data_IF_983178980896
#
_entry.id   IF_983178980896
#
_cell.length_a   1.000
_cell.length_b   1.000
_cell.length_c   1.000
_cell.angle_alpha   90.00
_cell.angle_beta   90.00
_cell.angle_gamma   90.00
#
_symmetry.space_group_name_H-M   'P 1'
#
loop_
_entity.id
_entity.type
_entity.pdbx_description
1 polymer ?
2 water ?
#
# COMPACT_ATOMS: atom_id res chain seq x y z
N UNK A 2 11.42 21.28 20.28
CA UNK A 2 10.15 21.52 19.48
C UNK A 2 9.17 20.33 19.33
N UNK A 3 7.91 20.59 19.73
CA UNK A 3 6.71 19.78 19.40
C UNK A 3 6.64 19.23 17.94
N UNK A 4 6.05 18.04 17.77
CA UNK A 4 5.79 17.46 16.46
C UNK A 4 4.68 18.22 15.68
N UNK A 5 4.93 18.43 14.39
CA UNK A 5 3.95 19.04 13.51
C UNK A 5 3.41 18.07 12.46
N UNK A 6 2.11 18.12 12.29
CA UNK A 6 1.48 17.34 11.30
C UNK A 6 0.89 18.26 10.26
N UNK A 7 1.33 18.15 9.01
CA UNK A 7 0.52 18.79 7.96
C UNK A 7 -0.60 17.87 7.60
N UNK A 8 -1.81 18.39 7.64
CA UNK A 8 -2.96 17.51 7.77
C UNK A 8 -4.32 18.12 7.36
N UNK A 9 -5.32 17.25 7.20
CA UNK A 9 -6.68 17.67 7.04
C UNK A 9 -7.46 16.62 7.76
N UNK A 10 -8.39 16.99 8.65
CA UNK A 10 -9.08 15.99 9.39
C UNK A 10 -9.98 15.10 8.57
N UNK A 11 -10.52 15.60 7.44
CA UNK A 11 -11.29 14.71 6.56
C UNK A 11 -10.42 13.59 6.01
N UNK A 12 -9.11 13.79 5.94
CA UNK A 12 -8.26 12.82 5.23
C UNK A 12 -8.03 11.47 5.94
N UNK A 13 -8.35 10.32 5.29
CA UNK A 13 -8.11 9.10 6.07
C UNK A 13 -6.72 8.80 6.59
N UNK A 14 -5.68 8.88 5.70
CA UNK A 14 -4.36 8.68 6.25
C UNK A 14 -3.98 9.71 7.31
N UNK A 15 -4.63 10.91 7.25
CA UNK A 15 -4.44 11.88 8.28
C UNK A 15 -4.92 11.38 9.64
N UNK A 16 -6.20 10.95 9.70
CA UNK A 16 -6.77 10.34 10.91
C UNK A 16 -6.04 9.08 11.45
N UNK A 17 -5.33 8.35 10.57
CA UNK A 17 -4.62 7.14 11.04
C UNK A 17 -3.60 7.55 12.08
N UNK A 18 -2.90 8.66 11.81
CA UNK A 18 -1.79 9.19 12.56
C UNK A 18 -2.23 9.84 13.84
N UNK A 19 -3.34 10.57 13.72
CA UNK A 19 -4.06 11.23 14.84
C UNK A 19 -4.46 10.19 15.91
N UNK A 20 -5.07 9.08 15.47
CA UNK A 20 -5.31 7.94 16.36
C UNK A 20 -4.00 7.48 17.05
N UNK A 21 -2.92 7.34 16.29
CA UNK A 21 -1.64 6.92 16.83
C UNK A 21 -1.07 7.90 17.92
N UNK A 22 -1.06 9.21 17.56
CA UNK A 22 -0.69 10.22 18.48
C UNK A 22 -1.47 10.00 19.74
N UNK A 23 -2.79 10.01 19.62
CA UNK A 23 -3.60 9.78 20.75
C UNK A 23 -3.14 8.55 21.59
N UNK A 24 -3.02 7.37 20.95
CA UNK A 24 -2.60 6.14 21.55
C UNK A 24 -1.25 6.23 22.22
N UNK A 25 -0.39 7.18 21.75
CA UNK A 25 0.94 7.42 22.31
C UNK A 25 1.02 8.52 23.36
N UNK A 26 -0.05 9.30 23.48
CA UNK A 26 -0.09 10.43 24.44
C UNK A 26 0.66 11.65 23.92
N UNK A 27 0.72 11.74 22.57
CA UNK A 27 1.50 12.72 21.87
C UNK A 27 0.52 13.78 21.40
N UNK A 28 1.05 15.00 21.45
CA UNK A 28 0.32 16.22 21.23
C UNK A 28 0.84 16.76 19.86
N UNK A 29 -0.02 16.75 18.85
CA UNK A 29 0.41 17.21 17.53
C UNK A 29 0.02 18.66 17.21
N UNK A 30 0.94 19.40 16.60
CA UNK A 30 0.55 20.69 16.15
C UNK A 30 0.02 20.51 14.72
N UNK A 31 -1.30 20.63 14.55
CA UNK A 31 -1.90 20.55 13.21
C UNK A 31 -1.78 21.83 12.40
N UNK A 32 -1.34 21.71 11.18
CA UNK A 32 -1.28 22.77 10.21
C UNK A 32 -2.08 22.28 9.06
N UNK A 33 -3.11 23.01 8.68
CA UNK A 33 -4.05 22.51 7.71
C UNK A 33 -3.48 22.63 6.33
N UNK A 34 -3.80 21.64 5.49
CA UNK A 34 -3.43 21.60 4.07
C UNK A 34 -4.74 21.22 3.42
N UNK A 35 -5.50 22.22 2.97
CA UNK A 35 -6.81 22.05 2.34
C UNK A 35 -6.55 21.61 0.90
N UNK A 36 -6.69 20.30 0.69
CA UNK A 36 -6.63 19.76 -0.69
C UNK A 36 -7.72 20.29 -1.63
N UNK A 37 -8.96 20.52 -1.17
CA UNK A 37 -10.01 21.13 -2.02
C UNK A 37 -9.58 22.47 -2.73
N UNK A 38 -8.80 23.29 -2.02
CA UNK A 38 -8.22 24.55 -2.55
C UNK A 38 -6.74 24.46 -3.11
N UNK A 39 -6.19 23.27 -3.24
CA UNK A 39 -4.84 23.06 -3.76
C UNK A 39 -3.71 23.54 -2.87
N UNK A 40 -3.86 23.46 -1.54
CA UNK A 40 -2.80 23.86 -0.58
C UNK A 40 -1.55 23.05 -0.81
N UNK A 41 -1.72 21.84 -1.38
CA UNK A 41 -0.74 20.73 -1.44
C UNK A 41 0.05 20.76 -2.72
N UNK A 42 -0.53 21.50 -3.65
CA UNK A 42 0.08 21.80 -4.89
C UNK A 42 0.90 23.08 -4.83
N UNK A 43 0.81 23.84 -3.73
CA UNK A 43 1.60 25.04 -3.53
C UNK A 43 3.09 24.70 -3.34
N UNK A 44 3.99 25.46 -4.01
CA UNK A 44 5.46 25.25 -4.07
C UNK A 44 6.23 24.95 -2.75
N UNK A 45 5.74 25.45 -1.63
CA UNK A 45 6.39 25.22 -0.36
C UNK A 45 6.13 23.80 0.21
N UNK A 46 4.94 23.28 -0.09
CA UNK A 46 4.56 21.94 0.30
C UNK A 46 5.01 21.00 -0.80
N UNK A 47 5.26 21.49 -2.01
CA UNK A 47 5.76 20.52 -2.95
C UNK A 47 7.18 20.29 -2.58
N UNK A 48 7.75 21.23 -1.81
CA UNK A 48 9.15 21.08 -1.34
C UNK A 48 9.27 20.04 -0.22
N UNK A 49 8.25 19.95 0.65
CA UNK A 49 8.19 19.00 1.73
C UNK A 49 7.89 17.61 1.21
N UNK A 50 7.12 17.52 0.13
CA UNK A 50 6.64 16.24 -0.35
C UNK A 50 6.34 16.38 -1.80
N UNK A 51 7.24 15.84 -2.65
CA UNK A 51 7.07 15.72 -4.12
C UNK A 51 5.85 14.85 -4.55
N UNK A 52 5.23 14.17 -3.59
CA UNK A 52 4.04 13.44 -3.91
C UNK A 52 2.85 14.30 -3.56
N UNK A 53 3.12 15.49 -3.03
CA UNK A 53 2.06 16.41 -2.60
C UNK A 53 0.85 15.65 -1.99
N UNK A 54 1.13 14.83 -0.97
CA UNK A 54 0.12 14.13 -0.20
C UNK A 54 0.28 14.54 1.26
N UNK A 55 -0.79 14.32 2.01
CA UNK A 55 -0.83 14.44 3.44
C UNK A 55 -1.21 13.05 4.05
N UNK A 56 -0.82 12.82 5.32
CA UNK A 56 -0.13 13.76 6.19
C UNK A 56 1.35 13.86 5.92
N UNK A 57 1.95 14.95 6.41
CA UNK A 57 3.37 15.07 6.49
C UNK A 57 3.77 15.33 7.90
N UNK A 58 4.68 14.55 8.45
CA UNK A 58 5.30 14.83 9.71
C UNK A 58 6.58 15.66 9.64
N UNK A 59 6.68 16.68 10.53
CA UNK A 59 7.86 17.44 10.75
C UNK A 59 8.22 17.35 12.24
N UNK A 60 9.30 16.68 12.54
CA UNK A 60 9.74 16.49 13.92
C UNK A 60 11.09 17.19 14.12
N UNK A 61 11.14 18.53 14.13
CA UNK A 61 12.33 19.33 14.43
C UNK A 61 13.36 18.97 13.42
N UNK A 62 13.10 19.17 12.16
CA UNK A 62 14.05 18.93 11.17
C UNK A 62 13.64 17.76 10.32
N UNK A 63 13.24 16.64 10.94
CA UNK A 63 12.96 15.39 10.20
C UNK A 63 11.57 15.44 9.58
N UNK A 64 11.49 15.21 8.27
CA UNK A 64 10.25 15.23 7.55
C UNK A 64 9.93 13.80 7.09
N UNK A 65 8.73 13.32 7.45
CA UNK A 65 8.31 12.00 7.06
C UNK A 65 7.00 12.15 6.35
N UNK A 66 6.93 11.63 5.15
CA UNK A 66 5.75 11.62 4.36
C UNK A 66 5.01 10.24 4.66
N UNK A 67 3.81 10.07 4.18
CA UNK A 67 3.18 8.75 4.17
C UNK A 67 2.75 8.24 5.55
N UNK A 68 1.43 8.17 5.76
CA UNK A 68 0.88 7.78 7.04
C UNK A 68 1.49 6.56 7.73
N UNK A 69 1.92 5.55 6.98
CA UNK A 69 2.23 4.26 7.64
C UNK A 69 3.64 4.37 8.17
N UNK A 70 4.49 5.03 7.39
CA UNK A 70 5.82 5.37 7.87
C UNK A 70 5.82 6.28 9.09
N UNK A 71 4.94 7.32 9.14
CA UNK A 71 4.92 8.31 10.24
C UNK A 71 4.46 7.52 11.46
N UNK A 72 3.44 6.66 11.24
CA UNK A 72 3.00 5.81 12.36
C UNK A 72 4.06 4.85 12.96
N UNK A 73 4.72 4.11 12.07
CA UNK A 73 5.97 3.30 12.50
C UNK A 73 6.96 4.12 13.33
N UNK A 74 7.34 5.27 12.78
CA UNK A 74 8.32 6.18 13.38
C UNK A 74 7.87 6.78 14.69
N UNK A 75 6.62 7.17 14.76
CA UNK A 75 6.11 7.67 16.04
C UNK A 75 6.19 6.58 17.16
N UNK A 76 5.63 5.38 16.90
CA UNK A 76 5.80 4.27 17.84
C UNK A 76 7.27 3.94 18.15
N UNK A 77 8.13 3.91 17.14
CA UNK A 77 9.53 3.57 17.38
C UNK A 77 10.18 4.62 18.26
N UNK A 78 9.93 5.90 18.00
CA UNK A 78 10.58 6.91 18.79
C UNK A 78 9.92 7.10 20.15
N UNK A 79 8.58 6.96 20.21
CA UNK A 79 7.94 7.61 21.34
C UNK A 79 7.18 6.70 22.21
N UNK A 80 7.02 5.47 21.75
CA UNK A 80 6.25 4.50 22.48
C UNK A 80 6.99 4.23 23.76
N UNK A 81 6.25 4.09 24.86
CA UNK A 81 6.81 3.68 26.09
C UNK A 81 6.93 2.09 26.09
N UNK A 82 6.23 1.44 25.16
CA UNK A 82 6.32 -0.01 24.92
C UNK A 82 6.00 -0.21 23.46
N UNK A 83 6.10 -1.46 23.01
CA UNK A 83 5.93 -1.71 21.58
C UNK A 83 4.60 -2.33 21.19
N UNK A 84 3.58 -2.30 22.05
CA UNK A 84 2.32 -2.98 21.65
C UNK A 84 1.79 -2.52 20.31
N UNK A 85 1.96 -1.25 20.01
CA UNK A 85 1.33 -0.66 18.80
C UNK A 85 2.18 -1.04 17.55
N UNK A 86 3.42 -1.44 17.76
CA UNK A 86 4.20 -1.89 16.66
C UNK A 86 5.38 -2.80 17.10
N UNK A 87 5.08 -4.14 17.15
CA UNK A 87 5.98 -5.15 17.69
C UNK A 87 7.37 -5.04 17.13
N UNK A 88 8.38 -5.07 18.01
CA UNK A 88 9.75 -5.37 17.61
C UNK A 88 9.99 -6.85 17.17
N UNK A 89 9.35 -7.83 17.78
CA UNK A 89 9.58 -9.23 17.34
C UNK A 89 9.31 -9.29 15.81
N UNK A 90 10.27 -9.79 15.00
CA UNK A 90 10.10 -9.91 13.52
C UNK A 90 8.85 -10.62 13.05
N UNK A 91 8.51 -11.73 13.70
CA UNK A 91 7.33 -12.51 13.29
C UNK A 91 6.05 -11.71 13.60
N UNK A 92 6.00 -11.19 14.82
CA UNK A 92 4.91 -10.35 15.16
C UNK A 92 4.88 -9.11 14.31
N UNK A 93 6.04 -8.54 13.96
CA UNK A 93 6.04 -7.28 13.22
C UNK A 93 5.61 -7.49 11.78
N UNK A 94 5.84 -8.69 11.25
CA UNK A 94 5.45 -9.06 9.88
C UNK A 94 3.97 -9.20 9.73
N UNK A 95 3.28 -9.60 10.76
CA UNK A 95 1.83 -9.59 10.69
C UNK A 95 1.26 -8.18 10.73
N UNK A 96 1.77 -7.32 11.58
CA UNK A 96 1.45 -5.91 11.41
C UNK A 96 1.78 -5.37 10.00
N UNK A 97 3.03 -5.50 9.52
CA UNK A 97 3.38 -5.08 8.19
C UNK A 97 2.52 -5.53 7.05
N UNK A 98 2.02 -6.77 7.09
CA UNK A 98 1.19 -7.31 6.07
C UNK A 98 -0.18 -6.65 6.02
N UNK A 99 -0.78 -6.42 7.20
CA UNK A 99 -1.99 -5.68 7.40
C UNK A 99 -1.80 -4.13 7.11
N UNK A 100 -0.58 -3.59 7.23
CA UNK A 100 -0.34 -2.19 6.84
C UNK A 100 -0.30 -2.02 5.35
N UNK A 101 0.22 -3.02 4.66
CA UNK A 101 0.29 -3.01 3.26
C UNK A 101 -0.91 -3.43 2.54
N UNK A 102 -1.71 -4.25 3.21
CA UNK A 102 -3.07 -4.63 2.82
C UNK A 102 -3.96 -3.37 2.86
N UNK A 103 -3.97 -2.68 3.99
CA UNK A 103 -4.56 -1.37 4.02
C UNK A 103 -4.07 -0.41 2.92
N UNK A 104 -2.75 -0.17 2.73
CA UNK A 104 -2.30 0.71 1.63
C UNK A 104 -2.78 0.25 0.23
N UNK A 105 -2.63 -1.05 -0.05
CA UNK A 105 -2.70 -1.57 -1.37
C UNK A 105 -4.05 -2.01 -1.75
N UNK A 106 -4.86 -2.35 -0.75
CA UNK A 106 -6.23 -2.80 -1.05
C UNK A 106 -7.32 -1.86 -0.60
N UNK A 107 -7.45 -1.64 0.70
CA UNK A 107 -8.55 -0.91 1.26
C UNK A 107 -8.52 0.59 0.86
N UNK A 108 -7.37 1.23 1.04
CA UNK A 108 -7.30 2.69 0.77
C UNK A 108 -7.19 2.95 -0.71
N UNK A 109 -6.47 2.10 -1.41
CA UNK A 109 -6.34 2.24 -2.83
C UNK A 109 -7.69 2.13 -3.54
N UNK A 110 -8.54 1.20 -3.12
CA UNK A 110 -9.90 1.05 -3.63
C UNK A 110 -10.85 2.17 -3.25
N UNK A 111 -10.75 2.64 -2.03
CA UNK A 111 -11.43 3.87 -1.62
C UNK A 111 -11.10 5.16 -2.42
N UNK A 112 -9.83 5.38 -2.64
CA UNK A 112 -9.33 6.40 -3.54
C UNK A 112 -9.79 6.35 -5.01
N UNK A 113 -9.92 5.14 -5.51
CA UNK A 113 -10.34 4.79 -6.85
C UNK A 113 -11.81 5.17 -6.91
N UNK A 114 -12.48 5.22 -5.74
CA UNK A 114 -13.91 5.66 -5.66
C UNK A 114 -14.07 7.16 -5.41
N UNK A 115 -13.32 7.73 -4.47
CA UNK A 115 -13.46 9.06 -3.94
C UNK A 115 -12.80 10.12 -4.79
N UNK A 116 -11.68 9.78 -5.38
CA UNK A 116 -10.82 10.80 -6.00
C UNK A 116 -11.46 11.45 -7.24
N UNK A 117 -11.99 10.63 -8.14
CA UNK A 117 -12.72 11.08 -9.28
C UNK A 117 -13.99 11.92 -8.89
N UNK A 118 -14.57 11.62 -7.73
CA UNK A 118 -15.72 12.41 -7.31
C UNK A 118 -15.27 13.76 -6.72
N UNK A 119 -14.25 13.74 -5.87
CA UNK A 119 -13.97 14.94 -5.13
C UNK A 119 -13.12 15.90 -5.92
N UNK A 120 -12.41 15.40 -6.96
CA UNK A 120 -11.44 16.17 -7.71
C UNK A 120 -11.58 16.17 -9.23
N UNK A 121 -12.32 15.22 -9.80
CA UNK A 121 -12.42 15.07 -11.26
C UNK A 121 -13.86 15.34 -11.74
N UNK A 122 -14.72 15.84 -10.85
CA UNK A 122 -16.08 16.29 -11.23
C UNK A 122 -17.13 15.22 -11.42
N UNK A 123 -16.86 14.02 -10.94
CA UNK A 123 -17.62 12.83 -11.34
C UNK A 123 -18.81 12.60 -10.44
N UNK A 124 -19.86 12.04 -11.03
CA UNK A 124 -21.14 12.01 -10.36
C UNK A 124 -21.64 10.59 -10.14
N UNK A 125 -20.86 9.59 -10.60
CA UNK A 125 -21.23 8.18 -10.44
C UNK A 125 -20.23 7.45 -9.54
N UNK A 126 -20.68 6.31 -8.98
CA UNK A 126 -19.80 5.28 -8.41
C UNK A 126 -19.91 4.11 -9.37
N UNK A 127 -19.02 4.02 -10.39
CA UNK A 127 -19.14 2.82 -11.23
C UNK A 127 -19.23 1.49 -10.49
N UNK A 128 -20.00 0.58 -11.07
CA UNK A 128 -20.24 -0.76 -10.57
C UNK A 128 -18.92 -1.46 -10.32
N UNK A 129 -17.87 -1.20 -11.08
CA UNK A 129 -16.59 -1.92 -10.81
C UNK A 129 -15.80 -1.42 -9.59
N UNK A 130 -15.91 -0.10 -9.33
CA UNK A 130 -15.49 0.53 -8.10
C UNK A 130 -16.18 -0.11 -6.92
N UNK A 131 -17.49 -0.15 -6.96
CA UNK A 131 -18.28 -0.93 -5.98
C UNK A 131 -17.81 -2.37 -5.69
N UNK A 132 -17.59 -3.19 -6.71
CA UNK A 132 -17.13 -4.58 -6.51
C UNK A 132 -15.76 -4.66 -5.90
N UNK A 133 -14.86 -3.78 -6.31
CA UNK A 133 -13.49 -3.71 -5.74
C UNK A 133 -13.64 -3.36 -4.25
N UNK A 134 -14.53 -2.44 -3.89
CA UNK A 134 -14.66 -2.03 -2.48
C UNK A 134 -15.35 -3.13 -1.66
N UNK A 135 -16.46 -3.66 -2.18
CA UNK A 135 -17.15 -4.84 -1.57
C UNK A 135 -16.15 -6.03 -1.46
N UNK A 136 -15.25 -6.25 -2.45
CA UNK A 136 -14.23 -7.34 -2.30
C UNK A 136 -13.20 -7.01 -1.21
N UNK A 137 -12.83 -5.72 -1.10
CA UNK A 137 -11.99 -5.29 -0.03
C UNK A 137 -12.60 -5.47 1.37
N UNK A 138 -13.89 -5.17 1.56
CA UNK A 138 -14.57 -5.56 2.79
C UNK A 138 -14.46 -7.05 3.15
N UNK A 139 -14.65 -7.95 2.20
CA UNK A 139 -14.60 -9.43 2.46
C UNK A 139 -13.18 -9.85 2.79
N UNK A 140 -12.21 -9.24 2.13
CA UNK A 140 -10.84 -9.51 2.41
C UNK A 140 -10.46 -9.12 3.83
N UNK A 141 -11.15 -8.14 4.39
CA UNK A 141 -10.86 -7.63 5.69
C UNK A 141 -11.54 -8.50 6.67
N UNK A 142 -12.80 -8.78 6.49
CA UNK A 142 -13.54 -9.75 7.32
C UNK A 142 -12.83 -11.11 7.48
N UNK A 143 -12.28 -11.66 6.38
CA UNK A 143 -11.34 -12.84 6.44
C UNK A 143 -9.97 -12.67 7.10
N UNK A 144 -9.52 -11.43 7.27
CA UNK A 144 -8.27 -11.16 7.90
C UNK A 144 -8.49 -11.05 9.43
N UNK A 145 -9.70 -10.75 9.81
CA UNK A 145 -10.07 -10.66 11.23
C UNK A 145 -10.40 -12.04 11.89
N UNK A 146 -9.46 -13.00 11.85
CA UNK A 146 -9.55 -14.25 12.65
C UNK A 146 -9.28 -14.00 14.16
N UNK A 147 -8.48 -12.95 14.42
CA UNK A 147 -8.36 -12.41 15.76
C UNK A 147 -9.20 -11.17 16.01
N UNK A 148 -9.15 -10.68 17.25
CA UNK A 148 -9.89 -9.46 17.62
C UNK A 148 -9.44 -8.18 16.88
N UNK A 149 -8.21 -8.15 16.34
CA UNK A 149 -7.68 -6.92 15.74
C UNK A 149 -6.98 -7.37 14.51
N UNK A 150 -6.76 -6.45 13.56
CA UNK A 150 -6.41 -6.89 12.22
C UNK A 150 -5.12 -7.74 12.12
N UNK A 151 -4.16 -7.52 13.03
CA UNK A 151 -2.82 -8.18 12.99
C UNK A 151 -2.52 -8.95 14.29
N UNK A 152 -3.57 -9.39 14.97
CA UNK A 152 -3.43 -10.18 16.17
C UNK A 152 -4.48 -9.99 17.23
N UNK A 153 -4.24 -10.52 18.46
CA UNK A 153 -5.04 -10.35 19.65
C UNK A 153 -4.81 -8.96 20.35
N UNK A 154 -3.70 -8.28 20.00
CA UNK A 154 -3.36 -6.93 20.48
C UNK A 154 -3.57 -5.85 19.39
N UNK A 155 -4.16 -4.73 19.78
CA UNK A 155 -4.38 -3.59 18.87
C UNK A 155 -3.09 -2.99 18.39
N UNK A 156 -2.98 -2.69 17.11
CA UNK A 156 -1.80 -2.08 16.51
C UNK A 156 -2.15 -0.89 15.63
N UNK A 157 -1.08 -0.21 15.17
CA UNK A 157 -1.27 0.92 14.22
C UNK A 157 -1.93 0.44 12.96
N UNK A 158 -1.90 -0.89 12.73
CA UNK A 158 -2.58 -1.45 11.56
C UNK A 158 -4.09 -1.28 11.76
N UNK A 159 -4.54 -1.24 13.01
CA UNK A 159 -6.01 -1.10 13.24
C UNK A 159 -6.53 0.31 12.97
N UNK A 160 -5.78 1.30 13.40
CA UNK A 160 -5.98 2.77 13.12
C UNK A 160 -5.98 3.06 11.60
N UNK A 161 -5.04 2.46 10.95
CA UNK A 161 -4.90 2.56 9.50
C UNK A 161 -6.18 1.99 8.84
N UNK A 162 -6.57 0.74 9.14
CA UNK A 162 -7.79 0.19 8.62
C UNK A 162 -9.05 0.95 9.01
N UNK A 163 -9.22 1.30 10.29
CA UNK A 163 -10.44 1.99 10.73
C UNK A 163 -10.63 3.35 10.01
N UNK A 164 -9.55 4.10 9.85
CA UNK A 164 -9.62 5.41 9.23
C UNK A 164 -10.18 5.35 7.80
N UNK A 165 -9.71 4.37 7.04
CA UNK A 165 -10.30 4.01 5.77
C UNK A 165 -11.70 3.47 5.87
N UNK A 166 -11.90 2.37 6.60
CA UNK A 166 -13.20 1.74 6.54
C UNK A 166 -14.31 2.69 6.94
N UNK A 167 -14.06 3.51 7.94
CA UNK A 167 -15.09 4.43 8.45
C UNK A 167 -15.46 5.55 7.52
N UNK A 168 -14.65 5.69 6.48
CA UNK A 168 -14.91 6.72 5.47
C UNK A 168 -15.78 6.12 4.38
N UNK A 169 -15.28 5.03 3.79
CA UNK A 169 -15.92 4.36 2.63
C UNK A 169 -17.26 3.67 2.97
N UNK A 170 -17.56 3.35 4.26
CA UNK A 170 -18.74 2.54 4.54
C UNK A 170 -20.01 3.40 4.46
N UNK A 171 -19.86 4.71 4.66
CA UNK A 171 -20.98 5.67 4.54
C UNK A 171 -21.30 6.05 3.08
N UNK A 172 -20.49 5.54 2.15
CA UNK A 172 -20.67 5.60 0.71
C UNK A 172 -20.94 4.22 0.10
N UNK A 173 -20.17 3.19 0.41
CA UNK A 173 -20.46 1.88 -0.26
C UNK A 173 -20.83 1.01 0.89
N UNK A 174 -22.13 0.74 1.01
CA UNK A 174 -22.81 0.05 2.10
C UNK A 174 -22.04 -1.16 2.52
N UNK A 175 -21.83 -1.30 3.82
CA UNK A 175 -21.16 -2.47 4.39
C UNK A 175 -22.33 -3.21 5.09
N UNK A 176 -22.73 -4.29 4.46
CA UNK A 176 -23.86 -5.06 4.96
C UNK A 176 -23.42 -5.76 6.22
N UNK A 177 -24.15 -5.50 7.29
CA UNK A 177 -23.81 -6.08 8.59
C UNK A 177 -24.01 -7.60 8.78
N UNK A 178 -25.02 -8.19 8.13
CA UNK A 178 -25.30 -9.65 8.23
C UNK A 178 -24.20 -10.46 7.60
N UNK A 179 -23.52 -9.86 6.65
CA UNK A 179 -22.41 -10.44 5.91
C UNK A 179 -21.01 -10.10 6.47
N UNK A 180 -20.91 -9.07 7.27
CA UNK A 180 -19.61 -8.78 7.87
C UNK A 180 -19.68 -8.63 9.36
N UNK A 181 -20.10 -9.70 10.08
CA UNK A 181 -20.12 -9.50 11.58
C UNK A 181 -18.72 -9.21 12.26
N UNK A 182 -17.64 -9.75 11.71
CA UNK A 182 -16.33 -9.56 12.28
C UNK A 182 -15.86 -8.07 12.19
N UNK A 183 -16.08 -7.43 11.04
CA UNK A 183 -15.79 -6.03 10.88
C UNK A 183 -16.57 -5.23 11.91
N UNK A 184 -17.88 -5.48 12.04
CA UNK A 184 -18.68 -4.67 12.98
C UNK A 184 -18.28 -4.86 14.46
N UNK A 185 -18.04 -6.08 14.87
CA UNK A 185 -17.55 -6.35 16.19
C UNK A 185 -16.17 -5.65 16.42
N UNK A 186 -15.41 -5.51 15.36
CA UNK A 186 -14.11 -4.87 15.41
C UNK A 186 -14.24 -3.32 15.55
N UNK A 187 -15.11 -2.70 14.75
CA UNK A 187 -15.43 -1.26 14.84
C UNK A 187 -15.87 -0.91 16.25
N UNK A 188 -16.76 -1.71 16.77
CA UNK A 188 -17.21 -1.68 18.18
C UNK A 188 -16.07 -1.68 19.21
N UNK A 189 -15.12 -2.61 19.09
CA UNK A 189 -13.90 -2.47 19.89
C UNK A 189 -13.22 -1.09 19.78
N UNK A 190 -12.98 -0.59 18.56
CA UNK A 190 -12.22 0.70 18.37
C UNK A 190 -13.01 1.90 18.87
N UNK A 191 -14.31 1.80 18.82
CA UNK A 191 -15.17 2.88 19.33
C UNK A 191 -15.14 2.99 20.80
N UNK A 192 -14.69 1.97 21.49
CA UNK A 192 -14.59 2.06 22.90
C UNK A 192 -13.45 2.91 23.36
N UNK A 193 -12.52 3.24 22.45
CA UNK A 193 -11.38 4.11 22.76
C UNK A 193 -11.84 5.52 23.10
N UNK A 194 -11.38 6.06 24.29
CA UNK A 194 -11.68 7.38 24.83
C UNK A 194 -11.50 8.46 23.77
N UNK A 195 -10.43 8.37 22.97
CA UNK A 195 -10.17 9.33 21.90
C UNK A 195 -10.74 8.94 20.50
N UNK A 196 -11.54 7.89 20.40
CA UNK A 196 -12.05 7.56 19.05
C UNK A 196 -12.99 8.61 18.30
N UNK A 197 -13.92 9.26 18.95
CA UNK A 197 -14.78 10.13 18.18
C UNK A 197 -13.96 11.30 17.55
N UNK A 198 -13.11 11.90 18.39
CA UNK A 198 -12.25 13.03 18.08
C UNK A 198 -11.16 12.73 17.10
N UNK A 199 -10.42 11.65 17.25
CA UNK A 199 -9.31 11.46 16.30
C UNK A 199 -9.75 10.88 14.98
N UNK A 200 -10.91 10.24 14.94
CA UNK A 200 -11.33 9.54 13.73
C UNK A 200 -12.81 9.53 13.37
N UNK A 201 -13.68 9.20 14.32
CA UNK A 201 -15.05 8.77 13.91
C UNK A 201 -15.85 9.86 13.19
N UNK A 202 -15.63 11.11 13.65
CA UNK A 202 -16.31 12.28 13.07
C UNK A 202 -15.81 12.63 11.68
N UNK A 203 -14.50 12.65 11.48
CA UNK A 203 -13.95 12.85 10.10
C UNK A 203 -14.31 11.76 9.07
N UNK A 204 -14.18 10.46 9.44
CA UNK A 204 -14.78 9.34 8.66
C UNK A 204 -16.25 9.51 8.24
N UNK A 205 -17.12 9.66 9.23
CA UNK A 205 -18.50 9.97 8.99
C UNK A 205 -18.56 11.23 8.09
N UNK A 206 -17.97 12.32 8.53
CA UNK A 206 -18.11 13.53 7.70
C UNK A 206 -17.56 13.45 6.23
N UNK A 207 -16.50 12.68 5.99
CA UNK A 207 -15.95 12.51 4.62
C UNK A 207 -16.90 11.72 3.70
N UNK A 208 -17.54 10.70 4.30
CA UNK A 208 -18.57 9.88 3.64
C UNK A 208 -19.71 10.74 3.16
N UNK A 209 -20.27 11.53 4.08
CA UNK A 209 -21.36 12.46 3.76
C UNK A 209 -20.94 13.46 2.71
N UNK A 210 -19.69 13.89 2.80
CA UNK A 210 -19.14 14.88 1.85
C UNK A 210 -19.07 14.35 0.40
N UNK A 211 -18.47 13.17 0.29
CA UNK A 211 -18.37 12.49 -0.99
C UNK A 211 -19.78 12.35 -1.57
N UNK A 212 -20.74 12.02 -0.73
CA UNK A 212 -22.11 11.92 -1.22
C UNK A 212 -22.75 13.28 -1.67
N UNK A 213 -22.55 14.31 -0.87
CA UNK A 213 -22.94 15.70 -1.20
C UNK A 213 -22.18 16.13 -2.46
N UNK A 214 -20.87 15.90 -2.46
CA UNK A 214 -20.02 16.28 -3.56
C UNK A 214 -20.42 15.65 -4.89
N UNK A 215 -21.06 14.50 -4.85
CA UNK A 215 -21.50 13.76 -5.98
C UNK A 215 -22.96 14.12 -6.41
N UNK A 216 -23.88 14.40 -5.47
CA UNK A 216 -25.20 15.03 -5.80
C UNK A 216 -24.93 16.34 -6.56
N UNK A 217 -23.87 17.01 -6.13
CA UNK A 217 -23.37 18.28 -6.67
C UNK A 217 -22.69 18.27 -8.05
N UNK A 218 -22.07 17.15 -8.40
CA UNK A 218 -21.44 16.99 -9.70
C UNK A 218 -22.46 16.59 -10.79
N UNK A 219 -23.65 16.19 -10.37
CA UNK A 219 -24.63 15.78 -11.34
C UNK A 219 -25.30 17.00 -12.04
N UNK A 220 -25.19 18.17 -11.40
CA UNK A 220 -25.94 19.36 -11.74
C UNK A 220 -25.20 20.26 -12.71
N UNK A 221 -24.23 21.00 -12.14
CA UNK A 221 -23.44 22.01 -12.84
C UNK A 221 -22.02 21.50 -13.11
N UNK B 1 18.12 -25.27 9.69
CA UNK B 1 16.64 -25.52 9.82
C UNK B 1 16.10 -25.92 8.44
N UNK B 2 14.81 -25.71 8.19
CA UNK B 2 14.22 -25.87 6.86
C UNK B 2 14.59 -24.72 5.93
N UNK B 3 14.50 -25.01 4.63
CA UNK B 3 14.74 -24.01 3.60
C UNK B 3 13.62 -22.98 3.55
N UNK B 4 13.84 -21.88 2.88
CA UNK B 4 12.73 -20.89 2.79
C UNK B 4 11.76 -21.34 1.71
N UNK B 5 10.48 -21.40 2.02
CA UNK B 5 9.47 -21.79 1.02
C UNK B 5 8.61 -20.56 0.64
N UNK B 6 8.61 -20.25 -0.65
CA UNK B 6 7.75 -19.21 -1.17
C UNK B 6 6.71 -19.85 -2.06
N UNK B 7 5.43 -19.59 -1.80
CA UNK B 7 4.34 -19.92 -2.74
C UNK B 7 4.23 -18.72 -3.67
N UNK B 8 4.35 -18.93 -4.97
CA UNK B 8 4.77 -17.90 -5.87
C UNK B 8 4.33 -18.16 -7.33
N UNK B 9 4.66 -17.23 -8.21
CA UNK B 9 4.41 -17.33 -9.63
C UNK B 9 5.27 -16.23 -10.16
N UNK B 10 6.15 -16.59 -11.07
CA UNK B 10 7.15 -15.68 -11.57
C UNK B 10 6.60 -14.49 -12.34
N UNK B 11 5.57 -14.75 -13.18
CA UNK B 11 4.70 -13.64 -13.70
C UNK B 11 4.13 -12.56 -12.71
N UNK B 12 3.80 -12.96 -11.47
CA UNK B 12 3.32 -12.03 -10.42
C UNK B 12 4.38 -11.03 -10.01
N UNK B 13 4.12 -9.71 -10.20
CA UNK B 13 5.14 -8.66 -9.77
C UNK B 13 5.54 -8.71 -8.26
N UNK B 14 4.60 -8.85 -7.35
CA UNK B 14 5.13 -8.94 -5.93
C UNK B 14 5.99 -10.16 -5.57
N UNK B 15 5.79 -11.26 -6.29
CA UNK B 15 6.63 -12.42 -6.15
C UNK B 15 8.07 -12.06 -6.51
N UNK B 16 8.24 -11.37 -7.63
CA UNK B 16 9.56 -10.99 -8.16
C UNK B 16 10.26 -9.98 -7.33
N UNK B 17 9.48 -9.16 -6.57
CA UNK B 17 9.99 -8.18 -5.62
C UNK B 17 10.70 -9.00 -4.45
N UNK B 18 10.03 -10.06 -4.02
CA UNK B 18 10.60 -11.03 -3.11
C UNK B 18 11.79 -11.85 -3.72
N UNK B 19 11.69 -12.28 -4.98
CA UNK B 19 12.83 -12.89 -5.65
C UNK B 19 14.09 -12.02 -5.71
N UNK B 20 13.91 -10.74 -5.98
CA UNK B 20 15.06 -9.87 -6.13
C UNK B 20 15.72 -9.77 -4.76
N UNK B 21 14.87 -9.72 -3.74
CA UNK B 21 15.22 -9.62 -2.32
C UNK B 21 16.02 -10.83 -1.84
N UNK B 22 15.49 -12.06 -1.97
CA UNK B 22 16.25 -13.30 -1.80
C UNK B 22 17.61 -13.28 -2.53
N UNK B 23 17.63 -13.11 -3.84
CA UNK B 23 18.85 -12.99 -4.61
C UNK B 23 19.89 -12.05 -4.06
N UNK B 24 19.50 -10.80 -3.72
CA UNK B 24 20.39 -9.79 -3.11
C UNK B 24 20.94 -10.24 -1.76
N UNK B 25 20.13 -10.99 -1.01
CA UNK B 25 20.55 -11.42 0.34
C UNK B 25 21.32 -12.74 0.32
N UNK B 26 21.47 -13.35 -0.87
CA UNK B 26 22.19 -14.65 -0.97
C UNK B 26 21.33 -15.79 -0.47
N UNK B 27 20.03 -15.65 -0.58
CA UNK B 27 19.14 -16.64 -0.03
C UNK B 27 18.64 -17.46 -1.19
N UNK B 28 17.90 -18.49 -0.87
CA UNK B 28 17.69 -19.56 -1.82
C UNK B 28 16.27 -20.08 -1.57
N UNK B 29 15.33 -19.74 -2.43
CA UNK B 29 13.96 -20.12 -2.11
C UNK B 29 13.58 -21.39 -2.82
N UNK B 30 12.64 -22.07 -2.20
CA UNK B 30 12.06 -23.24 -2.76
C UNK B 30 10.66 -22.76 -3.21
N UNK B 31 10.57 -22.43 -4.51
CA UNK B 31 9.34 -22.05 -5.20
C UNK B 31 8.36 -23.17 -5.24
N UNK B 32 7.17 -22.97 -4.71
CA UNK B 32 6.03 -23.85 -4.93
C UNK B 32 5.07 -23.02 -5.76
N UNK B 33 4.73 -23.46 -6.96
CA UNK B 33 4.04 -22.61 -7.95
C UNK B 33 2.51 -22.53 -7.75
N UNK B 34 2.00 -21.30 -7.72
CA UNK B 34 0.59 -21.12 -7.44
C UNK B 34 0.01 -20.38 -8.61
N UNK B 35 -0.61 -21.12 -9.49
CA UNK B 35 -0.87 -20.59 -10.80
C UNK B 35 -2.26 -20.05 -10.77
N UNK B 36 -2.35 -18.72 -10.78
CA UNK B 36 -3.64 -17.99 -10.69
C UNK B 36 -4.61 -18.31 -11.85
N UNK B 37 -4.10 -18.44 -13.08
CA UNK B 37 -4.96 -18.53 -14.24
C UNK B 37 -5.69 -19.87 -14.31
N UNK B 38 -5.24 -20.82 -13.49
CA UNK B 38 -5.97 -22.09 -13.34
C UNK B 38 -6.46 -22.28 -11.91
N UNK B 39 -6.55 -21.17 -11.15
CA UNK B 39 -7.30 -21.10 -9.88
C UNK B 39 -6.70 -21.73 -8.66
N UNK B 40 -5.39 -22.01 -8.72
CA UNK B 40 -4.62 -22.77 -7.70
C UNK B 40 -4.58 -22.08 -6.33
N UNK B 41 -4.67 -20.74 -6.30
CA UNK B 41 -4.83 -19.92 -5.05
C UNK B 41 -6.21 -19.96 -4.34
N UNK B 42 -7.22 -20.45 -5.06
CA UNK B 42 -8.58 -20.65 -4.51
C UNK B 42 -8.76 -22.09 -4.05
N UNK B 43 -7.70 -22.89 -4.16
CA UNK B 43 -7.68 -24.28 -3.72
C UNK B 43 -7.76 -24.26 -2.23
N UNK B 44 -8.60 -25.15 -1.67
CA UNK B 44 -8.96 -25.13 -0.25
C UNK B 44 -7.78 -25.08 0.78
N UNK B 45 -6.65 -25.73 0.44
CA UNK B 45 -5.44 -25.82 1.28
C UNK B 45 -4.80 -24.46 1.42
N UNK B 46 -4.65 -23.79 0.26
CA UNK B 46 -4.06 -22.48 0.13
C UNK B 46 -4.94 -21.40 0.74
N UNK B 47 -6.26 -21.58 0.62
CA UNK B 47 -7.22 -20.58 1.18
C UNK B 47 -7.21 -20.60 2.68
N UNK B 48 -6.71 -21.70 3.23
CA UNK B 48 -6.61 -21.86 4.65
C UNK B 48 -5.23 -21.33 5.06
N UNK B 49 -4.28 -21.53 4.16
CA UNK B 49 -2.96 -20.93 4.32
C UNK B 49 -3.01 -19.39 4.27
N UNK B 50 -3.59 -18.89 3.17
CA UNK B 50 -3.72 -17.44 2.97
C UNK B 50 -5.17 -16.99 2.81
N UNK B 51 -5.81 -16.53 3.91
CA UNK B 51 -7.20 -16.01 3.87
C UNK B 51 -7.51 -15.02 2.69
N UNK B 52 -6.52 -14.15 2.38
CA UNK B 52 -6.67 -13.16 1.30
C UNK B 52 -6.40 -13.70 -0.09
N UNK B 53 -6.17 -15.02 -0.20
CA UNK B 53 -5.80 -15.75 -1.43
C UNK B 53 -4.83 -15.07 -2.42
N UNK B 54 -3.77 -14.49 -1.91
CA UNK B 54 -2.79 -13.83 -2.77
C UNK B 54 -1.42 -14.55 -2.75
N UNK B 55 -0.47 -14.16 -3.61
CA UNK B 55 0.88 -14.60 -3.42
C UNK B 55 1.74 -13.32 -3.53
N UNK B 56 2.99 -13.31 -2.99
CA UNK B 56 3.69 -14.54 -2.54
C UNK B 56 3.25 -14.92 -1.19
N UNK B 57 3.50 -16.17 -0.80
CA UNK B 57 3.41 -16.49 0.59
C UNK B 57 4.70 -17.10 1.08
N UNK B 58 5.23 -16.60 2.21
CA UNK B 58 6.47 -17.15 2.78
C UNK B 58 6.13 -18.17 3.82
N UNK B 59 6.65 -19.38 3.64
CA UNK B 59 6.72 -20.36 4.74
C UNK B 59 8.16 -20.37 5.29
N UNK B 60 8.36 -19.82 6.47
CA UNK B 60 9.67 -19.89 7.07
C UNK B 60 9.61 -20.75 8.32
N UNK B 61 9.95 -22.04 8.11
CA UNK B 61 9.89 -23.06 9.17
C UNK B 61 8.58 -23.05 9.89
N UNK B 62 7.49 -22.90 9.15
CA UNK B 62 6.15 -22.79 9.80
C UNK B 62 5.61 -21.43 10.18
N UNK B 63 6.46 -20.42 10.29
CA UNK B 63 6.02 -19.04 10.23
C UNK B 63 5.56 -18.70 8.79
N UNK B 64 4.31 -18.26 8.68
CA UNK B 64 3.66 -17.95 7.40
C UNK B 64 3.44 -16.43 7.24
N UNK B 65 4.17 -15.83 6.32
CA UNK B 65 3.92 -14.45 6.03
C UNK B 65 3.41 -14.26 4.59
N UNK B 66 2.36 -13.49 4.49
CA UNK B 66 1.68 -13.30 3.26
C UNK B 66 2.16 -11.85 2.91
N UNK B 67 1.87 -11.32 1.75
CA UNK B 67 2.22 -9.94 1.53
C UNK B 67 3.70 -9.69 1.31
N UNK B 68 4.04 -9.35 0.06
CA UNK B 68 5.42 -9.27 -0.32
C UNK B 68 6.19 -8.28 0.49
N UNK B 69 5.65 -7.11 0.76
CA UNK B 69 6.53 -6.11 1.46
C UNK B 69 6.89 -6.54 2.87
N UNK B 70 5.98 -7.21 3.56
CA UNK B 70 6.26 -7.69 4.92
C UNK B 70 7.30 -8.80 4.82
N UNK B 71 7.19 -9.64 3.77
CA UNK B 71 8.17 -10.66 3.50
C UNK B 71 9.56 -10.08 3.29
N UNK B 72 9.71 -9.11 2.36
CA UNK B 72 10.98 -8.54 2.10
C UNK B 72 11.53 -7.91 3.38
N UNK B 73 10.67 -7.31 4.25
CA UNK B 73 11.14 -6.69 5.55
C UNK B 73 11.67 -7.78 6.55
N UNK B 74 10.85 -8.77 6.88
CA UNK B 74 11.27 -9.97 7.59
C UNK B 74 12.64 -10.52 7.10
N UNK B 75 12.76 -10.83 5.81
CA UNK B 75 13.96 -11.44 5.28
C UNK B 75 15.18 -10.52 5.44
N UNK B 76 15.07 -9.26 5.11
CA UNK B 76 16.19 -8.33 5.47
C UNK B 76 16.55 -8.28 6.96
N UNK B 77 15.54 -8.09 7.82
CA UNK B 77 15.72 -8.05 9.26
C UNK B 77 16.39 -9.35 9.82
N UNK B 78 15.83 -10.50 9.47
CA UNK B 78 16.29 -11.73 10.08
C UNK B 78 17.54 -12.33 9.43
N UNK B 79 17.75 -12.05 8.15
CA UNK B 79 18.83 -12.66 7.45
C UNK B 79 19.80 -11.69 6.77
N UNK B 80 19.55 -10.40 6.76
CA UNK B 80 20.60 -9.47 6.35
C UNK B 80 21.93 -9.57 7.14
N UNK B 81 23.04 -9.37 6.41
CA UNK B 81 24.41 -9.23 6.95
C UNK B 81 24.73 -7.75 7.34
N UNK B 82 23.84 -6.87 6.90
CA UNK B 82 23.85 -5.44 7.15
C UNK B 82 22.41 -4.88 6.96
N UNK B 83 22.15 -3.61 7.32
CA UNK B 83 20.86 -2.93 7.11
C UNK B 83 20.93 -2.14 5.76
N UNK B 84 21.56 -2.75 4.76
CA UNK B 84 21.76 -2.00 3.58
C UNK B 84 20.42 -1.98 2.81
N UNK B 85 19.61 -3.05 2.99
CA UNK B 85 18.42 -3.18 2.16
C UNK B 85 17.23 -2.58 2.80
N UNK B 86 17.32 -2.41 4.11
CA UNK B 86 16.30 -1.85 4.89
C UNK B 86 16.97 -1.15 6.09
N UNK B 87 17.26 0.19 5.98
CA UNK B 87 17.98 0.84 7.11
C UNK B 87 17.30 0.67 8.48
N UNK B 88 18.11 0.56 9.53
CA UNK B 88 17.65 0.49 10.92
C UNK B 88 17.48 1.85 11.60
N UNK B 89 18.30 2.85 11.26
CA UNK B 89 18.00 4.24 11.52
C UNK B 89 16.52 4.64 11.24
N UNK B 90 15.80 5.12 12.29
CA UNK B 90 14.39 5.59 12.21
C UNK B 90 14.03 6.48 11.01
N UNK B 91 14.87 7.49 10.77
CA UNK B 91 14.69 8.41 9.62
C UNK B 91 14.92 7.81 8.23
N UNK B 92 16.05 7.13 8.04
CA UNK B 92 16.22 6.46 6.76
C UNK B 92 15.34 5.28 6.62
N UNK B 93 15.05 4.54 7.71
CA UNK B 93 13.94 3.59 7.65
C UNK B 93 12.58 4.19 7.16
N UNK B 94 12.22 5.37 7.62
CA UNK B 94 10.92 5.96 7.33
C UNK B 94 10.87 6.29 5.84
N UNK B 95 11.97 6.81 5.26
CA UNK B 95 12.04 7.08 3.85
C UNK B 95 11.74 5.82 3.06
N UNK B 96 12.33 4.70 3.44
CA UNK B 96 12.04 3.41 2.83
C UNK B 96 10.63 2.91 3.12
N UNK B 97 10.08 3.17 4.29
CA UNK B 97 8.74 2.60 4.50
C UNK B 97 7.77 3.48 3.73
N UNK B 98 8.10 4.76 3.49
CA UNK B 98 7.26 5.62 2.60
C UNK B 98 7.24 5.19 1.14
N UNK B 99 8.38 4.85 0.57
CA UNK B 99 8.48 4.31 -0.79
C UNK B 99 7.76 2.97 -0.96
N UNK B 100 7.89 2.15 0.07
CA UNK B 100 7.16 0.84 0.08
C UNK B 100 5.60 1.03 0.06
N UNK B 101 5.08 1.84 0.97
CA UNK B 101 3.71 2.19 0.94
C UNK B 101 3.14 2.97 -0.32
N UNK B 102 3.94 3.87 -0.94
CA UNK B 102 3.74 4.49 -2.26
C UNK B 102 3.66 3.31 -3.20
N UNK B 103 4.47 2.31 -2.90
CA UNK B 103 4.49 1.21 -3.85
C UNK B 103 3.25 0.38 -3.84
N UNK B 104 2.78 -0.01 -2.66
CA UNK B 104 1.52 -0.80 -2.70
C UNK B 104 0.31 0.07 -3.00
N UNK B 105 0.28 1.31 -2.46
CA UNK B 105 -0.93 2.14 -2.51
C UNK B 105 -1.16 2.82 -3.85
N UNK B 106 -0.09 2.91 -4.65
CA UNK B 106 -0.09 3.69 -5.95
C UNK B 106 0.35 2.88 -7.15
N UNK B 107 1.62 2.53 -7.19
CA UNK B 107 2.15 1.75 -8.30
C UNK B 107 1.49 0.40 -8.53
N UNK B 108 1.49 -0.43 -7.50
CA UNK B 108 0.93 -1.73 -7.70
C UNK B 108 -0.58 -1.73 -7.95
N UNK B 109 -1.26 -0.94 -7.12
CA UNK B 109 -2.73 -0.85 -7.07
C UNK B 109 -3.31 -0.45 -8.44
N UNK B 110 -2.65 0.47 -9.12
CA UNK B 110 -3.16 1.02 -10.40
C UNK B 110 -2.74 0.09 -11.49
N UNK B 111 -1.64 -0.60 -11.31
CA UNK B 111 -1.40 -1.67 -12.21
C UNK B 111 -2.44 -2.74 -12.03
N UNK B 112 -2.76 -3.16 -10.81
CA UNK B 112 -3.87 -4.12 -10.69
C UNK B 112 -5.25 -3.61 -11.29
N UNK B 113 -5.53 -2.29 -11.23
CA UNK B 113 -6.77 -1.72 -11.77
C UNK B 113 -6.88 -1.92 -13.27
N UNK B 114 -5.74 -1.88 -13.94
CA UNK B 114 -5.61 -2.12 -15.35
C UNK B 114 -5.58 -3.61 -15.74
N UNK B 115 -4.67 -4.37 -15.09
CA UNK B 115 -4.33 -5.72 -15.46
C UNK B 115 -5.49 -6.70 -15.08
N UNK B 116 -5.97 -6.62 -13.84
CA UNK B 116 -6.90 -7.59 -13.33
C UNK B 116 -8.18 -7.72 -14.19
N UNK B 117 -8.76 -6.61 -14.62
CA UNK B 117 -10.03 -6.71 -15.32
C UNK B 117 -9.87 -7.40 -16.69
N UNK B 118 -8.79 -7.04 -17.43
CA UNK B 118 -8.23 -7.79 -18.58
C UNK B 118 -7.94 -9.31 -18.34
N UNK B 119 -7.14 -9.68 -17.34
CA UNK B 119 -6.75 -11.12 -17.14
C UNK B 119 -7.75 -12.02 -16.46
N UNK B 120 -8.72 -11.39 -15.82
CA UNK B 120 -9.66 -12.14 -14.99
C UNK B 120 -11.15 -11.92 -15.26
N UNK B 121 -11.51 -10.73 -15.75
CA UNK B 121 -12.93 -10.40 -15.98
C UNK B 121 -13.35 -10.28 -17.45
N UNK B 122 -12.49 -10.65 -18.38
CA UNK B 122 -12.93 -10.72 -19.77
C UNK B 122 -12.89 -9.44 -20.58
N UNK B 123 -12.36 -8.39 -19.94
CA UNK B 123 -12.30 -7.06 -20.53
C UNK B 123 -11.13 -6.88 -21.51
N UNK B 124 -11.27 -5.88 -22.38
CA UNK B 124 -10.50 -5.77 -23.64
C UNK B 124 -10.13 -4.35 -23.98
N UNK B 125 -10.45 -3.42 -23.09
CA UNK B 125 -9.97 -2.05 -23.24
C UNK B 125 -9.05 -1.71 -22.10
N UNK B 126 -8.33 -0.60 -22.24
CA UNK B 126 -7.71 0.16 -21.19
C UNK B 126 -8.27 1.59 -21.29
N UNK B 127 -9.35 1.90 -20.55
CA UNK B 127 -9.95 3.23 -20.66
C UNK B 127 -8.95 4.40 -20.40
N UNK B 128 -9.12 5.54 -21.07
CA UNK B 128 -8.26 6.68 -20.73
C UNK B 128 -8.29 7.03 -19.23
N UNK B 129 -9.32 6.61 -18.49
CA UNK B 129 -9.29 6.77 -17.02
C UNK B 129 -8.15 5.99 -16.29
N UNK B 130 -7.88 4.75 -16.75
CA UNK B 130 -6.80 3.90 -16.24
C UNK B 130 -5.43 4.41 -16.65
N UNK B 131 -5.22 4.62 -17.96
CA UNK B 131 -3.99 5.20 -18.50
C UNK B 131 -3.51 6.42 -17.71
N UNK B 132 -4.38 7.44 -17.63
CA UNK B 132 -4.10 8.66 -16.93
C UNK B 132 -3.66 8.36 -15.50
N UNK B 133 -4.38 7.46 -14.80
CA UNK B 133 -4.09 6.92 -13.46
C UNK B 133 -2.69 6.33 -13.24
N UNK B 134 -2.27 5.40 -14.10
CA UNK B 134 -0.86 4.88 -14.19
C UNK B 134 0.19 5.92 -14.61
N UNK B 135 -0.12 6.74 -15.63
CA UNK B 135 0.75 7.87 -15.90
C UNK B 135 0.89 8.78 -14.74
N UNK B 136 -0.19 9.10 -14.02
CA UNK B 136 0.05 10.00 -12.87
C UNK B 136 1.04 9.26 -11.86
N UNK B 137 0.97 7.93 -11.78
CA UNK B 137 1.90 7.18 -10.84
C UNK B 137 3.39 7.10 -11.35
N UNK B 138 3.56 7.02 -12.68
CA UNK B 138 4.93 7.24 -13.34
C UNK B 138 5.55 8.53 -12.88
N UNK B 139 4.70 9.52 -12.81
CA UNK B 139 5.07 10.90 -12.54
C UNK B 139 5.38 11.04 -11.05
N UNK B 140 4.59 10.40 -10.21
CA UNK B 140 4.87 10.50 -8.79
C UNK B 140 6.16 9.80 -8.47
N UNK B 141 6.38 8.65 -9.10
CA UNK B 141 7.65 7.91 -8.99
C UNK B 141 8.84 8.67 -9.57
N UNK B 142 8.63 9.40 -10.67
CA UNK B 142 9.73 10.29 -11.18
C UNK B 142 10.01 11.40 -10.18
N UNK B 143 8.94 12.01 -9.61
CA UNK B 143 9.08 13.11 -8.62
C UNK B 143 9.89 12.62 -7.41
N UNK B 144 9.70 11.36 -7.06
CA UNK B 144 10.30 10.72 -5.89
C UNK B 144 11.80 10.39 -6.05
N UNK B 145 12.23 10.20 -7.31
CA UNK B 145 13.61 9.77 -7.58
C UNK B 145 14.48 10.97 -7.75
N UNK B 146 14.69 11.64 -6.64
CA UNK B 146 15.59 12.76 -6.43
C UNK B 146 17.00 12.30 -6.03
N UNK B 147 17.15 11.01 -5.75
CA UNK B 147 18.45 10.40 -5.60
C UNK B 147 18.45 9.27 -6.62
N UNK B 148 19.55 8.53 -6.70
CA UNK B 148 19.78 7.38 -7.66
C UNK B 148 18.84 6.21 -7.50
N UNK B 149 18.39 6.01 -6.26
CA UNK B 149 17.52 4.90 -5.89
C UNK B 149 16.31 5.47 -5.22
N UNK B 150 15.27 4.67 -5.09
CA UNK B 150 13.95 5.29 -4.85
C UNK B 150 13.79 5.93 -3.48
N UNK B 151 14.61 5.40 -2.56
CA UNK B 151 14.48 5.74 -1.19
C UNK B 151 15.81 6.33 -0.74
N UNK B 152 16.64 6.69 -1.73
CA UNK B 152 17.85 7.47 -1.48
C UNK B 152 19.09 7.02 -2.19
N UNK B 153 20.28 7.33 -1.61
CA UNK B 153 21.54 7.15 -2.35
C UNK B 153 21.82 5.67 -2.68
N UNK B 154 21.14 4.80 -1.98
CA UNK B 154 21.48 3.37 -1.96
C UNK B 154 20.19 2.57 -2.25
N UNK B 155 20.35 1.48 -3.00
CA UNK B 155 19.27 0.53 -3.31
C UNK B 155 18.79 -0.18 -2.08
N UNK B 156 17.46 -0.15 -1.88
CA UNK B 156 16.71 -0.87 -0.82
C UNK B 156 15.71 -1.87 -1.41
N UNK B 157 15.04 -2.68 -0.61
CA UNK B 157 13.86 -3.51 -1.04
C UNK B 157 12.73 -2.62 -1.67
N UNK B 158 12.67 -1.38 -1.26
CA UNK B 158 11.75 -0.43 -1.88
C UNK B 158 11.96 -0.32 -3.40
N UNK B 159 13.21 -0.48 -3.84
CA UNK B 159 13.57 -0.38 -5.27
C UNK B 159 13.14 -1.70 -5.97
N UNK B 160 13.29 -2.81 -5.25
CA UNK B 160 12.70 -4.10 -5.68
C UNK B 160 11.18 -4.07 -5.86
N UNK B 161 10.41 -3.45 -4.94
CA UNK B 161 8.92 -3.38 -5.11
C UNK B 161 8.57 -2.56 -6.36
N UNK B 162 9.10 -1.33 -6.45
CA UNK B 162 8.84 -0.46 -7.57
C UNK B 162 9.20 -1.09 -8.90
N UNK B 163 10.39 -1.63 -9.04
CA UNK B 163 10.82 -2.10 -10.37
C UNK B 163 10.05 -3.29 -10.84
N UNK B 164 9.66 -4.14 -9.91
CA UNK B 164 8.91 -5.34 -10.21
C UNK B 164 7.54 -5.00 -10.81
N UNK B 165 7.00 -3.84 -10.39
CA UNK B 165 5.71 -3.32 -10.83
C UNK B 165 5.89 -2.54 -12.10
N UNK B 166 6.89 -1.67 -12.13
CA UNK B 166 7.16 -0.75 -13.24
C UNK B 166 7.58 -1.50 -14.50
N UNK B 167 8.33 -2.62 -14.32
CA UNK B 167 8.68 -3.53 -15.41
C UNK B 167 7.58 -4.39 -16.06
N UNK B 168 6.48 -4.59 -15.36
CA UNK B 168 5.30 -5.27 -15.89
C UNK B 168 4.36 -4.34 -16.62
N UNK B 169 4.32 -3.09 -16.16
CA UNK B 169 3.28 -2.20 -16.62
C UNK B 169 3.77 -1.25 -17.73
N UNK B 170 5.09 -1.11 -17.88
CA UNK B 170 5.67 -0.30 -18.96
C UNK B 170 5.31 -0.79 -20.33
N UNK B 171 5.16 -2.12 -20.47
CA UNK B 171 4.97 -2.73 -21.78
C UNK B 171 3.51 -2.73 -22.23
N UNK B 172 2.64 -2.14 -21.41
CA UNK B 172 1.19 -2.11 -21.60
C UNK B 172 0.76 -0.63 -21.65
N UNK B 173 1.17 0.13 -20.64
CA UNK B 173 0.95 1.59 -20.58
C UNK B 173 2.33 2.26 -20.69
N UNK B 174 2.65 2.76 -21.88
CA UNK B 174 4.04 3.10 -22.19
C UNK B 174 4.58 4.11 -21.22
N UNK B 175 5.80 3.86 -20.78
CA UNK B 175 6.44 4.76 -19.90
C UNK B 175 7.35 5.60 -20.77
N UNK B 176 6.93 6.82 -21.06
CA UNK B 176 7.61 7.57 -22.12
C UNK B 176 8.88 8.17 -21.65
N UNK B 177 9.89 8.08 -22.50
CA UNK B 177 11.26 8.18 -22.02
C UNK B 177 11.67 9.62 -21.84
N UNK B 178 11.24 10.48 -22.76
CA UNK B 178 11.51 11.94 -22.67
C UNK B 178 10.98 12.59 -21.41
N UNK B 179 9.88 12.02 -20.87
CA UNK B 179 9.16 12.56 -19.69
C UNK B 179 9.76 12.09 -18.34
N UNK B 180 10.27 10.86 -18.33
CA UNK B 180 10.78 10.21 -17.11
C UNK B 180 12.24 9.75 -17.24
N UNK B 181 13.18 10.73 -17.36
CA UNK B 181 14.63 10.39 -17.37
C UNK B 181 15.17 9.71 -16.06
N UNK B 182 14.67 10.15 -14.91
CA UNK B 182 15.14 9.61 -13.66
C UNK B 182 14.72 8.15 -13.64
N UNK B 183 13.51 7.83 -14.08
CA UNK B 183 13.04 6.47 -13.96
C UNK B 183 13.88 5.53 -14.81
N UNK B 184 14.08 5.96 -16.07
CA UNK B 184 14.91 5.30 -17.07
C UNK B 184 16.35 5.11 -16.65
N UNK B 185 16.98 6.14 -16.11
CA UNK B 185 18.33 6.09 -15.53
C UNK B 185 18.40 5.12 -14.39
N UNK B 186 17.31 5.07 -13.65
CA UNK B 186 17.11 4.14 -12.54
C UNK B 186 16.82 2.71 -12.94
N UNK B 187 15.90 2.48 -13.89
CA UNK B 187 15.76 1.15 -14.51
C UNK B 187 17.20 0.72 -14.89
N UNK B 188 17.94 1.59 -15.61
CA UNK B 188 19.31 1.29 -16.04
C UNK B 188 20.19 0.83 -14.90
N UNK B 189 20.18 1.48 -13.72
CA UNK B 189 20.85 0.93 -12.46
C UNK B 189 20.46 -0.48 -12.00
N UNK B 190 19.20 -0.83 -12.23
CA UNK B 190 18.68 -2.10 -11.79
C UNK B 190 19.10 -3.24 -12.70
N UNK B 191 19.25 -2.92 -13.97
CA UNK B 191 19.58 -3.87 -14.98
C UNK B 191 21.08 -4.20 -14.87
N UNK B 192 21.79 -3.45 -14.04
CA UNK B 192 23.20 -3.58 -13.78
C UNK B 192 23.41 -4.55 -12.63
N UNK B 193 22.37 -5.26 -12.19
CA UNK B 193 22.54 -6.36 -11.23
C UNK B 193 22.55 -7.63 -12.02
N UNK B 194 23.41 -8.59 -11.62
CA UNK B 194 23.62 -9.78 -12.46
C UNK B 194 22.38 -10.68 -12.38
N UNK B 195 21.66 -10.62 -11.26
CA UNK B 195 20.48 -11.44 -10.96
C UNK B 195 19.18 -10.73 -11.33
N UNK B 196 19.29 -9.51 -11.89
CA UNK B 196 18.12 -8.71 -12.29
C UNK B 196 17.16 -9.39 -13.29
N UNK B 197 17.74 -9.92 -14.39
CA UNK B 197 16.93 -10.39 -15.54
C UNK B 197 16.21 -11.67 -15.17
N UNK B 198 16.93 -12.45 -14.36
CA UNK B 198 16.50 -13.71 -13.82
C UNK B 198 15.34 -13.61 -12.83
N UNK B 199 15.57 -12.87 -11.74
CA UNK B 199 14.63 -12.74 -10.67
C UNK B 199 13.56 -11.76 -11.05
N UNK B 200 13.84 -10.83 -11.94
CA UNK B 200 12.77 -9.88 -12.30
C UNK B 200 12.43 -9.64 -13.72
N UNK B 201 13.42 -9.13 -14.45
CA UNK B 201 13.18 -8.45 -15.72
C UNK B 201 12.30 -9.24 -16.71
N UNK B 202 12.76 -10.42 -17.04
CA UNK B 202 12.01 -11.31 -17.92
C UNK B 202 10.54 -11.54 -17.59
N UNK B 203 10.21 -11.73 -16.32
CA UNK B 203 8.82 -12.06 -15.88
C UNK B 203 7.92 -10.82 -16.00
N UNK B 204 8.53 -9.65 -15.83
CA UNK B 204 7.87 -8.38 -15.91
C UNK B 204 7.53 -8.09 -17.34
N UNK B 205 8.56 -8.17 -18.19
CA UNK B 205 8.45 -8.15 -19.67
C UNK B 205 7.39 -9.16 -20.18
N UNK B 206 7.41 -10.41 -19.70
CA UNK B 206 6.33 -11.38 -20.04
C UNK B 206 4.96 -11.18 -19.36
N UNK B 207 4.90 -10.56 -18.16
CA UNK B 207 3.58 -10.08 -17.64
C UNK B 207 3.00 -9.02 -18.63
N UNK B 208 3.82 -8.08 -19.09
CA UNK B 208 3.30 -7.14 -20.10
C UNK B 208 2.64 -7.87 -21.30
N UNK B 209 3.36 -8.86 -21.89
CA UNK B 209 2.96 -9.58 -23.12
C UNK B 209 1.70 -10.33 -22.92
N UNK B 210 1.61 -11.06 -21.82
CA UNK B 210 0.42 -11.80 -21.51
C UNK B 210 -0.84 -10.93 -21.37
N UNK B 211 -0.69 -9.66 -20.97
CA UNK B 211 -1.83 -8.77 -20.85
C UNK B 211 -2.31 -8.35 -22.26
N UNK B 212 -1.42 -7.76 -23.04
CA UNK B 212 -1.64 -7.53 -24.47
C UNK B 212 -2.14 -8.76 -25.25
N UNK B 213 -1.57 -9.94 -25.04
CA UNK B 213 -2.12 -11.10 -25.75
C UNK B 213 -3.54 -11.42 -25.31
N UNK B 214 -3.81 -11.30 -24.02
CA UNK B 214 -5.10 -11.71 -23.44
C UNK B 214 -6.21 -10.66 -23.70
N UNK B 215 -5.78 -9.40 -23.92
CA UNK B 215 -6.63 -8.26 -24.24
C UNK B 215 -7.35 -8.57 -25.52
N UNK B 216 -6.57 -8.89 -26.56
CA UNK B 216 -7.11 -9.57 -27.75
C UNK B 216 -8.05 -10.73 -27.34
N UNK B 217 -9.13 -10.35 -26.62
CA UNK B 217 -10.38 -11.08 -26.40
C UNK B 217 -11.55 -10.15 -26.75
N UNK B 218 -11.36 -9.46 -27.87
CA UNK B 218 -12.37 -8.82 -28.67
C UNK B 218 -13.19 -9.80 -29.53
#
# INVERSE_FOLDING_TARGET
MSNLVLYTLHLSPPCRAVELTAKALGLELEQKTINLLTGDHLKPEFVKLNPQHTIPVLDDNGTIITESHAIMIYLVTKYGKDDSLYPKDPVKQARVNSALHFESGVLFARMRFIFERILFFGKSDIPEDRVEYVQKSYELLEDTLVDDFVAGPTMTIADFSCISTISSIMGVVPLEQSKHPRIYAWIDRLKQLPYYEEANGGGGTDLGKFVLAKKEENAKA
MSNLVLYTLHLSPPCRAVELTAKALGLELEQKTINLLTGDHLKPEFVKLNPQHTIPVLDDNGTIITESHAIMIYLVTKYGKDDSLYPKDPVKQARVNSALHFESGVLFARMRFIFERILFFGKSDIPEDRVEYVQKSYELLEDTLVDDFVAGPTMTIADFSCISTISSIMGVVPLEQSKHPRIYAWIDRLKQLPYYEEANGGGGTDLGKFVLAKKEENAKA
#
